data_IF_409690063387
#
_entry.id   IF_409690063387
#
_cell.length_a   1.000
_cell.length_b   1.000
_cell.length_c   1.000
_cell.angle_alpha   90.00
_cell.angle_beta   90.00
_cell.angle_gamma   90.00
#
_symmetry.space_group_name_H-M   'P 1'
#
loop_
_entity.id
_entity.type
_entity.pdbx_description
1 polymer ?
#
# COMPACT_ATOMS: atom_id res chain seq x y z
N UNK A 1 -9.43 26.62 23.08
CA UNK A 1 -9.11 26.94 21.76
C UNK A 1 -8.00 25.49 21.85
N UNK A 2 -7.24 24.67 22.64
CA UNK A 2 -6.33 23.42 22.80
C UNK A 2 -7.13 21.87 22.95
N UNK A 3 -8.45 22.28 23.16
CA UNK A 3 -9.34 20.73 23.47
C UNK A 3 -9.76 20.44 21.88
N UNK A 4 -10.50 21.46 21.15
CA UNK A 4 -11.02 20.82 19.71
C UNK A 4 -9.38 20.36 18.21
N UNK A 5 -8.62 20.80 18.95
CA UNK A 5 -7.69 20.18 18.21
C UNK A 5 -7.27 18.83 18.25
N UNK A 6 -7.28 17.80 19.30
CA UNK A 6 -7.41 16.83 19.66
C UNK A 6 -8.35 15.83 19.30
N UNK A 7 -9.42 16.42 19.07
CA UNK A 7 -10.82 15.53 18.74
C UNK A 7 -10.59 15.69 16.72
N UNK A 8 -10.37 16.51 16.40
CA UNK A 8 -10.31 16.63 15.18
C UNK A 8 -9.40 15.87 13.91
N UNK A 9 -7.91 15.36 15.36
CA UNK A 9 -7.73 14.15 14.83
C UNK A 9 -7.93 13.00 14.86
N UNK A 10 -8.39 12.72 16.32
CA UNK A 10 -8.75 11.33 16.32
C UNK A 10 -10.20 11.19 15.77
N UNK A 11 -11.18 12.11 15.32
CA UNK A 11 -12.09 12.17 14.26
C UNK A 11 -11.50 11.50 12.57
N UNK A 12 -10.53 12.46 12.32
CA UNK A 12 -9.61 12.14 10.99
C UNK A 12 -9.02 10.45 11.21
N UNK A 13 -8.36 10.25 11.86
CA UNK A 13 -7.89 8.51 12.41
C UNK A 13 -9.08 7.86 12.22
N UNK A 14 -10.27 8.03 12.99
CA UNK A 14 -11.52 7.34 12.99
C UNK A 14 -11.91 7.04 11.37
N UNK A 15 -12.15 7.85 10.69
CA UNK A 15 -12.23 7.87 9.36
C UNK A 15 -11.28 7.43 8.79
N UNK A 16 -10.25 7.92 8.39
CA UNK A 16 -8.76 6.74 7.81
C UNK A 16 -9.41 5.04 7.78
N UNK A 17 -9.54 4.94 9.34
CA UNK A 17 -9.30 3.41 9.44
C UNK A 17 -10.65 2.52 9.67
N UNK A 18 -11.86 3.32 9.05
CA UNK A 18 -13.01 3.08 8.66
C UNK A 18 -12.83 2.45 7.56
N UNK A 19 -13.66 1.59 6.88
CA UNK A 19 -14.37 0.89 5.39
C UNK A 19 -13.77 2.17 4.76
N UNK A 20 -14.99 3.06 4.77
CA UNK A 20 -14.77 4.18 3.69
C UNK A 20 -12.86 4.84 3.52
N UNK A 21 -11.88 4.55 4.69
CA UNK A 21 -10.65 4.74 4.62
C UNK A 21 -9.42 3.66 3.87
N UNK A 22 -10.28 2.75 3.20
CA UNK A 22 -9.61 1.48 2.87
C UNK A 22 -8.43 2.01 1.54
N UNK A 23 -7.23 1.65 1.75
CA UNK A 23 -6.48 2.47 0.64
C UNK A 23 -7.01 1.68 -0.47
N UNK A 24 -6.57 2.24 -1.91
CA UNK A 24 -7.06 1.65 -2.99
C UNK A 24 -6.50 0.85 -3.86
N UNK A 25 -4.82 0.36 -3.46
CA UNK A 25 -4.68 -0.91 -3.52
C UNK A 25 -5.30 -2.16 -2.59
N UNK A 26 -5.72 -2.20 -1.87
CA UNK A 26 -6.42 -3.18 -1.11
C UNK A 26 -7.53 -3.62 -1.94
N UNK A 27 -8.28 -2.33 -2.27
CA UNK A 27 -9.97 -2.51 -2.96
C UNK A 27 -9.37 -3.42 -4.59
N UNK A 28 -8.36 -3.03 -4.78
CA UNK A 28 -8.04 -3.57 -6.48
C UNK A 28 -7.50 -5.28 -6.08
N UNK A 29 -6.79 -5.70 -5.03
CA UNK A 29 -7.01 -6.86 -4.59
C UNK A 29 -8.48 -7.47 -4.25
N UNK A 30 -8.89 -6.88 -3.37
CA UNK A 30 -10.46 -6.84 -3.32
C UNK A 30 -11.42 -7.84 -4.49
N UNK A 31 -11.22 -6.64 -5.41
CA UNK A 31 -12.00 -6.88 -6.58
C UNK A 31 -10.51 -7.67 -7.50
N UNK A 32 -9.79 -8.48 -7.69
CA UNK A 32 -9.34 -9.11 -8.06
C UNK A 32 -8.07 -8.54 -9.45
N UNK A 33 -8.16 -7.24 -9.36
CA UNK A 33 -7.53 -6.52 -10.49
C UNK A 33 -5.98 -6.19 -10.23
N UNK A 34 -5.10 -6.02 -11.21
CA UNK A 34 -4.01 -5.41 -10.87
C UNK A 34 -3.90 -4.13 -9.78
N UNK A 35 -3.07 -4.27 -9.16
CA UNK A 35 -2.53 -3.25 -8.42
C UNK A 35 -1.55 -2.28 -8.72
N UNK A 36 -1.08 -1.25 -8.40
CA UNK A 36 -0.06 0.10 -8.38
C UNK A 36 1.04 -0.58 -7.28
N UNK A 37 1.06 -1.78 -7.59
CA UNK A 37 2.40 -2.17 -7.15
C UNK A 37 3.44 -2.16 -7.67
N UNK A 38 3.39 -2.32 -8.34
CA UNK A 38 4.70 -2.24 -9.88
C UNK A 38 5.23 -0.58 -9.78
N UNK A 39 4.13 0.13 -9.77
CA UNK A 39 4.30 1.77 -10.36
C UNK A 39 4.79 1.77 -8.88
N UNK A 40 5.05 1.75 -7.55
CA UNK A 40 5.12 2.29 -6.38
C UNK A 40 6.85 1.69 -5.83
N UNK A 41 6.12 0.14 -5.22
CA UNK A 41 7.28 -0.75 -4.55
C UNK A 41 8.16 -1.02 -5.70
N UNK A 42 8.38 -1.70 -6.97
CA UNK A 42 8.71 -2.01 -8.13
C UNK A 42 9.82 -0.69 -8.40
N UNK A 43 9.11 -0.18 -8.71
CA UNK A 43 10.36 1.10 -9.07
C UNK A 43 11.63 1.70 -8.12
N UNK A 44 10.65 1.67 -6.41
CA UNK A 44 11.86 2.21 -5.75
C UNK A 44 12.83 0.80 -4.94
N UNK A 45 12.37 -0.25 -5.63
CA UNK A 45 13.52 -1.35 -6.10
C UNK A 45 14.54 -1.05 -6.89
N UNK A 46 13.48 -1.12 -8.39
CA UNK A 46 14.48 -0.61 -9.61
C UNK A 46 15.51 0.45 -9.48
N UNK A 47 15.21 1.71 -8.59
CA UNK A 47 16.37 2.47 -8.05
C UNK A 47 16.90 2.50 -7.50
N UNK A 48 16.79 1.30 -6.09
CA UNK A 48 17.56 1.00 -5.20
C UNK A 48 18.72 0.18 -5.90
N UNK A 49 18.21 -0.83 -6.65
CA UNK A 49 18.95 -1.44 -7.42
C UNK A 49 19.98 -0.72 -8.32
N UNK A 50 20.02 0.42 -9.14
CA UNK A 50 20.34 1.04 -9.50
C UNK A 50 21.62 2.04 -8.96
N UNK A 51 21.57 2.16 -8.05
CA UNK A 51 22.51 3.16 -7.00
C UNK A 51 22.58 2.39 -5.92
N UNK A 52 22.69 1.20 -6.07
CA UNK A 52 23.29 0.07 -4.44
C UNK A 52 22.53 0.46 -3.28
N UNK A 53 21.36 0.91 -3.34
CA UNK A 53 20.70 1.12 -2.12
C UNK A 53 19.50 -0.09 -1.66
N UNK A 54 19.86 -0.53 -0.86
CA UNK A 54 19.17 -1.52 -0.24
C UNK A 54 17.84 -1.10 0.13
N UNK A 55 16.61 -1.77 -0.39
CA UNK A 55 15.24 -1.50 -0.31
C UNK A 55 14.27 -2.66 -0.17
N UNK A 56 14.47 -2.71 1.41
CA UNK A 56 14.33 -4.31 2.12
C UNK A 56 12.83 -4.40 1.92
N UNK A 57 12.27 -3.42 2.55
CA UNK A 57 10.63 -3.41 2.86
C UNK A 57 9.81 -3.00 1.48
N UNK A 58 10.58 -2.47 0.66
CA UNK A 58 9.64 -2.39 -0.53
C UNK A 58 9.87 -3.54 -1.52
N UNK A 59 10.92 -4.09 -1.58
CA UNK A 59 11.49 -5.44 -1.88
C UNK A 59 10.27 -6.72 -1.63
N UNK A 60 10.13 -6.54 0.02
CA UNK A 60 8.91 -7.75 0.88
C UNK A 60 7.82 -7.30 0.52
N UNK A 61 7.24 -5.78 0.29
CA UNK A 61 5.69 -5.23 -0.14
C UNK A 61 5.59 -5.74 -1.35
N UNK A 62 6.44 -5.49 -2.47
CA UNK A 62 6.35 -5.92 -3.76
C UNK A 62 6.13 -7.78 -3.82
N UNK A 63 6.96 -8.59 -3.36
CA UNK A 63 6.62 -9.54 -3.38
C UNK A 63 5.77 -10.15 -3.12
N UNK A 64 5.03 -9.56 -2.00
CA UNK A 64 3.92 -10.12 -1.50
C UNK A 64 3.17 -9.68 -1.77
N UNK A 65 2.18 -8.47 -2.84
CA UNK A 65 1.41 -8.47 -3.19
C UNK A 65 0.97 -9.25 -4.50
N UNK A 66 2.79 -8.81 -5.29
CA UNK A 66 2.58 -9.94 -6.87
C UNK A 66 2.21 -11.35 -6.43
N UNK A 67 2.63 -11.74 -5.34
CA UNK A 67 2.30 -13.14 -4.97
C UNK A 67 0.81 -13.39 -4.72
N UNK A 68 -0.04 -12.51 -4.33
CA UNK A 68 -1.39 -12.32 -3.69
C UNK A 68 -2.03 -12.30 -5.34
N UNK A 69 -1.30 -11.20 -5.99
CA UNK A 69 -2.16 -11.22 -7.65
C UNK A 69 -1.95 -12.21 -8.47
N UNK A 70 -0.89 -13.07 -8.37
CA UNK A 70 -0.85 -14.10 -9.33
C UNK A 70 -1.67 -15.16 -8.97
N UNK A 71 -1.90 -15.43 -7.93
CA UNK A 71 -3.06 -16.25 -6.77
C UNK A 71 -4.34 -15.85 -7.97
N UNK A 72 -4.51 -15.11 -8.07
CA UNK A 72 -5.99 -14.64 -9.16
C UNK A 72 -6.06 -15.43 -9.95
N UNK A 73 -4.73 -15.62 -10.84
CA UNK A 73 -4.89 -15.61 -12.11
C UNK A 73 -4.74 -16.87 -12.53
N UNK A 74 -4.66 -18.31 -11.59
CA UNK A 74 -5.20 -19.90 -11.68
C UNK A 74 -4.17 -20.51 -12.65
N UNK A 75 -2.64 -20.42 -12.48
CA UNK A 75 -2.09 -21.60 -12.72
C UNK A 75 -1.12 -22.10 -11.91
#
# INVERSE_FOLDING_TARGET
MGILFGAQIAQKIGDALSDAGKPFMRQDIEAKRPSEVALFSGTVVALGQKHGIKTPVNAMLYDNIMAIEKSYRGY
#
